data_IF_748750844585
#
_entry.id   IF_748750844585
#
_cell.length_a   1.000
_cell.length_b   1.000
_cell.length_c   1.000
_cell.angle_alpha   90.00
_cell.angle_beta   90.00
_cell.angle_gamma   90.00
#
_symmetry.space_group_name_H-M   'P 1'
#
loop_
_entity.id
_entity.type
_entity.pdbx_description
1 polymer ?
#
# COMPACT_ATOMS: atom_id res chain seq x y z
N UNK A 1 -20.12 5.86 -5.10
CA UNK A 1 -20.31 7.20 -5.44
C UNK A 1 -19.50 6.60 -7.30
N UNK A 2 -18.39 6.46 -7.65
CA UNK A 2 -17.45 5.79 -8.77
C UNK A 2 -17.90 5.33 -9.33
N UNK A 3 -18.22 4.06 -8.87
CA UNK A 3 -19.10 2.92 -9.93
C UNK A 3 -20.14 3.24 -10.20
N UNK A 4 -21.12 4.09 -9.30
CA UNK A 4 -22.39 4.29 -9.98
C UNK A 4 -22.37 5.28 -10.95
N UNK A 5 -21.46 6.95 -11.19
CA UNK A 5 -21.28 7.56 -11.65
C UNK A 5 -20.74 7.05 -13.16
N UNK A 6 -19.53 5.79 -13.22
CA UNK A 6 -19.38 5.39 -14.69
C UNK A 6 -20.76 4.53 -14.92
N UNK A 7 -21.80 3.76 -14.41
CA UNK A 7 -23.05 2.87 -15.06
C UNK A 7 -22.49 1.67 -15.54
N UNK A 8 -20.94 1.02 -15.62
CA UNK A 8 -21.03 0.26 -16.06
C UNK A 8 -20.08 0.29 -17.55
N UNK A 9 -20.12 1.26 -17.38
CA UNK A 9 -18.75 2.05 -18.90
C UNK A 9 -17.74 1.81 -18.50
N UNK A 10 -16.77 1.01 -18.05
CA UNK A 10 -15.25 1.06 -17.64
C UNK A 10 -14.84 -0.57 -18.22
N UNK A 11 -13.79 -0.76 -18.92
CA UNK A 11 -13.17 -2.03 -19.11
C UNK A 11 -13.19 -3.09 -17.72
N UNK A 12 -11.64 -2.18 -17.04
CA UNK A 12 -11.51 -2.96 -15.76
C UNK A 12 -11.46 -2.01 -15.11
N UNK A 13 -11.94 -2.17 -13.55
CA UNK A 13 -11.89 -1.60 -12.57
C UNK A 13 -10.35 -2.02 -11.54
N UNK A 14 -9.41 -0.72 -11.62
CA UNK A 14 -8.61 -1.50 -9.94
C UNK A 14 -8.47 -0.78 -9.17
N UNK A 15 -8.86 -1.24 -7.87
CA UNK A 15 -8.86 -0.50 -6.61
C UNK A 15 -7.69 -0.56 -5.84
N UNK A 16 -7.34 0.02 -5.64
CA UNK A 16 -6.02 0.30 -4.60
C UNK A 16 -6.45 0.01 -3.03
N UNK A 17 -6.25 -1.44 -2.63
CA UNK A 17 -6.98 -1.53 -1.28
C UNK A 17 -5.60 -1.77 -0.58
N UNK A 18 -5.49 -2.62 0.69
CA UNK A 18 -4.65 -2.40 1.91
C UNK A 18 -4.19 -3.86 2.46
N UNK A 19 -3.20 -4.54 2.87
CA UNK A 19 -3.42 -5.67 3.69
C UNK A 19 -3.63 -5.32 5.46
N UNK A 20 -4.45 -4.07 5.51
CA UNK A 20 -4.81 -3.73 7.28
C UNK A 20 -6.02 -4.29 6.77
N UNK A 21 -6.64 -5.00 5.91
CA UNK A 21 -7.97 -5.44 5.67
C UNK A 21 -7.87 -6.93 6.43
N UNK A 22 -6.98 -7.23 6.35
CA UNK A 22 -6.14 -8.52 7.29
C UNK A 22 -7.06 -8.58 8.92
N UNK A 23 -6.31 -7.43 9.34
CA UNK A 23 -6.67 -6.73 10.83
C UNK A 23 -8.13 -6.47 11.11
N UNK A 24 -8.96 -6.53 10.76
CA UNK A 24 -10.47 -6.86 10.74
C UNK A 24 -11.32 -8.52 10.14
N UNK A 25 -10.19 -8.94 9.60
CA UNK A 25 -10.92 -10.21 9.31
C UNK A 25 -10.75 -11.54 10.50
N UNK A 26 -11.50 -12.67 10.50
CA UNK A 26 -11.46 -13.48 10.88
C UNK A 26 -9.67 -14.45 11.02
N UNK A 27 -9.42 -13.98 12.10
CA UNK A 27 -7.81 -14.53 12.52
C UNK A 27 -7.72 -16.26 12.67
N UNK A 28 -8.64 -16.73 12.89
CA UNK A 28 -8.89 -17.73 12.99
C UNK A 28 -8.70 -19.04 11.99
N UNK A 29 -9.36 -17.90 10.69
CA UNK A 29 -8.93 -18.75 9.08
C UNK A 29 -7.32 -19.21 9.18
N UNK A 30 -6.42 -18.55 9.36
CA UNK A 30 -4.93 -18.17 9.51
C UNK A 30 -3.99 -18.41 10.56
N UNK A 31 -4.65 -18.72 11.41
CA UNK A 31 -3.60 -19.21 12.80
C UNK A 31 -2.58 -20.15 12.68
N UNK A 32 -1.39 -19.68 12.80
CA UNK A 32 -0.37 -21.13 12.75
C UNK A 32 -0.54 -21.57 11.20
N UNK A 33 -0.64 -20.55 10.28
CA UNK A 33 -0.25 -21.14 9.17
C UNK A 33 0.84 -19.51 8.40
N UNK A 34 1.86 -20.05 7.48
CA UNK A 34 2.79 -19.77 7.45
C UNK A 34 2.70 -18.36 6.47
N UNK A 35 1.53 -18.75 5.90
CA UNK A 35 1.71 -17.14 5.19
C UNK A 35 -0.39 -16.95 5.15
N UNK A 36 -0.70 -15.54 4.75
CA UNK A 36 -2.09 -14.96 4.51
C UNK A 36 -2.32 -15.47 3.23
N UNK A 37 -3.39 -15.72 2.88
CA UNK A 37 -4.09 -15.20 1.58
C UNK A 37 -4.71 -14.44 1.16
N UNK A 38 -5.33 -14.37 -0.33
CA UNK A 38 -5.69 -13.20 -0.59
C UNK A 38 -7.69 -13.73 0.04
N UNK A 39 -8.12 -15.43 -0.12
CA UNK A 39 -8.89 -15.46 0.34
C UNK A 39 -9.45 -15.46 2.31
N UNK A 40 -8.69 -15.53 2.72
CA UNK A 40 -8.80 -14.87 4.26
C UNK A 40 -9.03 -13.73 4.69
N UNK A 41 -9.21 -12.81 3.83
CA UNK A 41 -10.15 -11.10 3.97
C UNK A 41 -11.34 -11.52 4.08
N UNK A 42 -12.03 -12.13 5.09
CA UNK A 42 -13.22 -12.45 5.38
C UNK A 42 -13.82 -11.96 7.28
N UNK A 43 -15.07 -11.32 6.57
CA UNK A 43 -15.19 -10.53 8.27
C UNK A 43 -15.77 -11.93 9.34
N UNK A 44 -15.46 -12.01 10.49
CA UNK A 44 -15.75 -12.62 11.71
C UNK A 44 -17.13 -12.69 11.86
N UNK A 45 -17.81 -13.94 12.73
CA UNK A 45 -19.56 -14.24 12.20
C UNK A 45 -20.06 -13.12 13.10
N UNK A 46 -19.05 -12.93 14.24
CA UNK A 46 -19.82 -12.16 15.42
C UNK A 46 -19.88 -10.40 15.39
N UNK A 47 -21.01 -9.81 15.18
CA UNK A 47 -21.27 -9.09 15.03
C UNK A 47 -20.73 -8.02 16.35
N UNK A 48 -20.34 -8.55 17.40
CA UNK A 48 -19.37 -7.84 18.34
C UNK A 48 -18.46 -7.54 18.24
N UNK A 49 -17.08 -8.86 17.51
CA UNK A 49 -16.35 -8.64 17.20
C UNK A 49 -16.06 -7.84 15.73
N UNK A 50 -16.66 -8.02 15.30
CA UNK A 50 -17.03 -7.03 13.64
C UNK A 50 -17.11 -5.84 14.20
N UNK A 51 -17.66 -4.90 15.32
CA UNK A 51 -17.36 -3.70 15.86
C UNK A 51 -16.31 -3.54 16.40
N UNK A 52 -15.59 -4.23 17.11
CA UNK A 52 -14.45 -4.41 17.79
C UNK A 52 -13.22 -4.04 16.88
N UNK A 53 -13.24 -4.66 15.92
CA UNK A 53 -12.49 -4.83 15.33
C UNK A 53 -12.31 -3.46 14.33
N UNK A 54 -13.50 -3.08 13.67
CA UNK A 54 -13.55 -1.63 13.29
C UNK A 54 -13.42 -1.18 13.89
N UNK A 55 -13.37 -0.35 15.55
CA UNK A 55 -13.15 0.46 16.17
C UNK A 55 -11.22 0.37 16.10
N UNK A 56 -10.57 -0.70 16.23
CA UNK A 56 -9.38 -0.96 16.58
C UNK A 56 -9.32 -0.61 14.96
N UNK A 57 -9.36 -0.44 13.96
CA UNK A 57 -8.46 -0.28 12.35
C UNK A 57 -9.87 0.03 11.94
N UNK A 58 -10.35 0.99 12.15
CA UNK A 58 -11.34 1.89 10.39
C UNK A 58 -11.03 2.17 9.89
N UNK A 59 -9.60 2.49 9.07
CA UNK A 59 -9.35 2.30 7.67
C UNK A 59 -9.39 0.64 7.05
N UNK A 60 -8.79 -0.18 7.41
CA UNK A 60 -8.51 -1.40 7.26
C UNK A 60 -10.47 -2.09 7.17
N UNK A 61 -10.82 -1.71 8.06
CA UNK A 61 -12.83 -1.67 8.05
C UNK A 61 -13.37 -1.43 6.40
N UNK A 62 -13.18 -0.50 6.23
CA UNK A 62 -13.66 0.37 5.31
C UNK A 62 -13.08 0.22 4.27
N UNK A 63 -11.48 -0.24 3.79
CA UNK A 63 -11.38 -0.49 2.90
C UNK A 63 -11.61 -2.10 1.96
N UNK A 64 -12.36 -2.77 3.51
CA UNK A 64 -12.86 -4.26 3.18
C UNK A 64 -14.00 -4.42 2.33
N UNK A 65 -15.03 -3.11 3.33
CA UNK A 65 -16.16 -3.12 2.82
C UNK A 65 -16.32 -2.74 1.22
N UNK A 66 -15.37 -1.69 0.93
CA UNK A 66 -15.11 -0.95 -0.58
C UNK A 66 -14.87 -2.82 -1.39
N UNK A 67 -14.36 -3.39 -0.80
CA UNK A 67 -13.91 -4.79 -1.62
C UNK A 67 -15.38 -5.58 -1.90
N UNK A 68 -15.84 -5.96 -0.88
CA UNK A 68 -16.92 -6.30 -0.33
C UNK A 68 -18.16 -6.10 -1.25
N UNK A 69 -18.38 -4.50 -1.56
CA UNK A 69 -19.17 -3.79 -2.76
C UNK A 69 -18.80 -4.34 -4.03
N UNK A 70 -17.26 -4.05 -4.04
CA UNK A 70 -16.68 -4.05 -5.69
C UNK A 70 -16.64 -5.19 -5.88
N UNK A 71 -17.06 -6.81 -4.93
CA UNK A 71 -17.13 -8.13 -5.55
C UNK A 71 -19.03 -8.17 -6.01
N UNK A 72 -19.92 -7.93 -5.26
CA UNK A 72 -20.95 -7.74 -5.86
C UNK A 72 -21.55 -6.77 -7.21
N UNK A 73 -20.66 -5.74 -7.18
CA UNK A 73 -20.49 -4.84 -8.69
C UNK A 73 -20.32 -6.14 -9.35
N UNK A 74 -18.85 -6.30 -9.55
CA UNK A 74 -18.22 -7.13 -10.49
C UNK A 74 -19.01 -7.92 -11.31
N UNK A 75 -20.01 -8.75 -10.25
CA UNK A 75 -21.24 -9.94 -10.46
C UNK A 75 -22.13 -9.10 -11.31
N UNK A 76 -22.59 -8.07 -10.47
CA UNK A 76 -24.00 -7.77 -10.74
C UNK A 76 -24.04 -6.92 -12.10
N UNK A 77 -22.50 -6.24 -12.81
CA UNK A 77 -22.27 -5.69 -14.11
C UNK A 77 -22.00 -6.57 -14.78
N UNK A 78 -21.28 -7.86 -14.87
CA UNK A 78 -20.37 -8.63 -15.63
C UNK A 78 -18.84 -7.85 -15.66
N UNK A 79 -18.55 -6.74 -14.72
CA UNK A 79 -17.22 -6.06 -15.53
C UNK A 79 -16.45 -6.69 -14.55
N UNK A 80 -14.67 -6.94 -14.95
CA UNK A 80 -13.63 -7.10 -14.23
C UNK A 80 -13.02 -6.10 -12.99
N UNK A 81 -12.99 -6.65 -11.85
CA UNK A 81 -12.64 -6.09 -10.51
C UNK A 81 -11.20 -6.36 -10.23
N UNK A 82 -10.44 -5.94 -9.97
CA UNK A 82 -9.05 -5.88 -9.49
C UNK A 82 -8.68 -5.18 -8.06
N UNK A 83 -8.43 -5.69 -6.89
CA UNK A 83 -8.30 -5.35 -5.81
C UNK A 83 -6.63 -5.49 -5.30
N UNK A 84 -6.20 -4.72 -5.44
CA UNK A 84 -4.44 -4.33 -4.58
C UNK A 84 -4.25 -4.73 -3.42
N UNK A 85 -3.94 -5.82 -2.58
CA UNK A 85 -3.79 -5.42 -1.09
C UNK A 85 -2.35 -4.82 -1.15
N UNK A 86 -2.02 -3.97 -1.23
CA UNK A 86 0.03 -3.45 -0.64
C UNK A 86 -0.43 -3.28 0.54
N UNK A 87 0.89 -4.23 1.26
CA UNK A 87 1.53 -3.88 2.81
C UNK A 87 2.25 -2.06 2.63
N UNK A 88 2.87 -1.90 3.84
CA UNK A 88 3.76 -0.54 3.57
C UNK A 88 4.68 -0.38 2.49
N UNK A 89 4.10 0.41 1.70
CA UNK A 89 4.55 0.71 0.00
C UNK A 89 5.84 2.03 0.73
N UNK A 90 6.75 1.62 -0.09
CA UNK A 90 8.00 2.42 0.22
C UNK A 90 8.96 2.60 -1.55
N UNK A 91 9.29 3.76 -1.46
CA UNK A 91 10.02 3.61 -3.11
C UNK A 91 10.13 5.27 -3.22
N UNK A 92 10.58 5.76 -4.31
CA UNK A 92 10.20 7.32 -5.02
C UNK A 92 9.08 7.83 -4.69
N UNK A 93 8.94 9.20 -4.34
CA UNK A 93 7.71 9.58 -3.91
C UNK A 93 6.96 9.39 -3.13
N UNK A 94 7.15 8.66 -2.03
CA UNK A 94 6.83 8.36 -0.33
C UNK A 94 6.14 9.77 -0.04
N UNK A 95 4.80 9.59 0.44
CA UNK A 95 4.23 10.96 0.60
C UNK A 95 3.76 10.42 2.02
N UNK A 96 4.16 9.16 2.80
CA UNK A 96 3.36 8.85 4.57
C UNK A 96 4.26 9.01 4.95
N UNK A 97 5.90 9.68 4.96
CA UNK A 97 6.98 9.89 5.96
C UNK A 97 7.32 9.05 6.23
N UNK A 98 7.04 8.03 6.54
CA UNK A 98 7.21 6.58 7.58
C UNK A 98 8.89 5.91 7.29
N UNK A 99 8.83 6.11 6.05
CA UNK A 99 10.35 5.66 5.60
C UNK A 99 11.24 6.84 5.60
N UNK A 100 10.77 7.63 5.00
CA UNK A 100 11.52 9.06 5.68
C UNK A 100 12.15 9.47 7.06
N UNK A 101 11.23 9.12 7.69
CA UNK A 101 11.48 9.20 9.16
C UNK A 101 12.52 8.46 9.31
N UNK A 102 12.74 7.00 9.75
CA UNK A 102 13.79 6.31 9.45
C UNK A 102 14.75 6.75 9.09
N UNK A 103 14.53 7.12 7.73
CA UNK A 103 15.60 7.32 7.19
C UNK A 103 16.28 8.32 7.28
N UNK A 104 16.17 9.63 8.01
CA UNK A 104 16.68 10.69 8.65
C UNK A 104 17.50 10.47 10.17
N UNK A 105 16.33 9.78 10.56
CA UNK A 105 17.05 9.09 12.32
C UNK A 105 17.39 8.42 12.28
N UNK A 106 18.45 7.43 11.59
CA UNK A 106 18.96 6.39 11.00
C UNK A 106 20.51 7.34 11.25
N UNK A 107 20.48 8.45 10.45
CA UNK A 107 21.40 8.93 10.17
C UNK A 107 22.31 10.00 11.48
N UNK A 108 21.45 9.97 11.89
CA UNK A 108 21.81 10.78 14.03
C UNK A 108 21.63 9.61 14.74
N UNK A 109 21.23 8.58 14.64
CA UNK A 109 21.01 7.17 15.67
C UNK A 109 22.12 6.97 16.86
N UNK A 110 23.29 7.76 16.07
CA UNK A 110 24.67 7.63 17.11
C UNK A 110 24.40 8.37 18.69
N UNK A 111 24.12 9.75 18.26
CA UNK A 111 23.12 10.84 18.71
C UNK A 111 22.53 10.22 19.70
N UNK A 112 21.15 10.42 18.88
CA UNK A 112 19.74 9.95 19.08
C UNK A 112 18.79 8.82 19.08
N UNK A 113 19.12 8.02 19.80
CA UNK A 113 18.93 6.35 19.17
C UNK A 113 17.46 6.53 19.02
N UNK A 114 17.55 5.02 17.65
CA UNK A 114 16.23 5.19 17.21
C UNK A 114 14.83 4.34 18.69
N UNK A 115 14.19 5.44 18.63
CA UNK A 115 12.74 4.37 19.61
C UNK A 115 12.43 3.30 18.99
N UNK A 116 11.93 2.11 19.26
CA UNK A 116 11.40 1.02 18.85
C UNK A 116 10.53 0.52 19.70
N UNK A 117 9.30 0.47 19.07
CA UNK A 117 8.32 -0.49 20.23
C UNK A 117 8.61 -1.97 20.63
N UNK A 118 8.09 -2.71 21.69
CA UNK A 118 8.55 -4.00 22.35
C UNK A 118 8.53 -4.93 21.00
N UNK A 119 7.53 -4.78 20.06
CA UNK A 119 7.55 -5.59 19.19
C UNK A 119 8.42 -5.03 17.89
N UNK A 120 9.51 -4.41 17.61
CA UNK A 120 10.21 -4.06 16.66
C UNK A 120 11.17 -5.34 16.56
N UNK A 121 11.35 -5.71 17.45
CA UNK A 121 13.08 -6.75 17.08
C UNK A 121 12.35 -8.00 16.45
N UNK A 122 11.11 -8.61 17.27
CA UNK A 122 10.59 -10.04 16.61
C UNK A 122 9.44 -9.91 15.57
N UNK A 123 8.75 -8.64 15.33
CA UNK A 123 7.44 -8.98 14.50
C UNK A 123 7.85 -8.68 13.06
N UNK A 124 8.21 -9.65 12.27
CA UNK A 124 7.85 -9.58 10.77
C UNK A 124 6.98 -8.61 10.21
N UNK A 125 7.54 -7.87 8.96
CA UNK A 125 6.59 -6.95 8.13
C UNK A 125 6.79 -7.05 6.80
N UNK A 126 5.76 -7.14 6.13
CA UNK A 126 5.64 -7.12 4.79
C UNK A 126 5.88 -5.43 4.40
N UNK A 127 6.80 -5.58 2.89
CA UNK A 127 7.11 -3.83 2.72
C UNK A 127 6.68 -4.33 1.12
N UNK A 128 5.85 -2.74 0.29
CA UNK A 128 5.44 -2.94 -0.85
C UNK A 128 6.27 -1.92 -1.45
N UNK A 129 7.16 -2.45 -2.74
CA UNK A 129 7.99 -1.62 -3.64
C UNK A 129 7.20 -1.15 -4.94
N UNK A 130 7.22 0.66 -5.16
CA UNK A 130 6.08 1.33 -5.41
C UNK A 130 6.28 1.04 -7.16
N UNK A 131 6.97 0.67 -7.43
CA UNK A 131 7.76 0.02 -9.08
C UNK A 131 6.97 -1.35 -9.34
N UNK A 132 6.39 -1.77 -8.32
CA UNK A 132 5.51 -3.51 -8.47
C UNK A 132 4.29 -3.08 -8.50
N UNK A 133 4.08 -2.16 -7.76
CA UNK A 133 2.84 -1.22 -7.89
C UNK A 133 2.17 -0.90 -9.59
N UNK A 134 3.16 -0.17 -9.56
CA UNK A 134 3.32 0.43 -11.17
C UNK A 134 3.10 -0.73 -12.13
N UNK A 135 3.96 -1.65 -12.07
CA UNK A 135 4.13 -2.91 -13.04
C UNK A 135 2.86 -3.69 -13.20
N UNK A 136 1.80 -4.00 -11.92
CA UNK A 136 1.10 -4.67 -11.65
C UNK A 136 0.03 -4.17 -12.26
N UNK A 137 -0.31 -2.63 -11.95
CA UNK A 137 -1.60 -2.11 -12.41
C UNK A 137 -1.47 -2.19 -14.26
N UNK A 138 0.02 -1.63 -14.51
CA UNK A 138 0.05 -2.00 -16.20
C UNK A 138 -0.66 -3.17 -16.98
N UNK A 139 -0.27 -4.28 -15.78
CA UNK A 139 -0.26 -5.50 -15.94
C UNK A 139 -1.70 -5.91 -16.21
N UNK A 140 -2.52 -5.53 -15.01
CA UNK A 140 -3.44 -5.34 -15.31
C UNK A 140 -4.75 -4.70 -16.29
N UNK A 141 -4.62 -3.74 -17.04
CA UNK A 141 -4.46 -2.55 -17.59
C UNK A 141 -4.10 -3.37 -19.32
N UNK A 142 -3.04 -3.65 -19.33
CA UNK A 142 -2.50 -4.61 -20.64
C UNK A 142 -3.98 -5.85 -20.78
N UNK A 143 -3.92 -6.62 -20.28
CA UNK A 143 -4.93 -7.88 -20.10
C UNK A 143 -6.41 -7.72 -20.72
N UNK A 144 -7.03 -6.34 -19.66
CA UNK A 144 -8.52 -5.70 -20.14
C UNK A 144 -8.32 -5.93 -21.32
N UNK A 145 -7.27 -5.09 -22.31
CA UNK A 145 -7.52 -4.92 -23.19
C UNK A 145 -6.98 -5.85 -24.43
N UNK A 146 -7.23 -7.07 -24.27
CA UNK A 146 -6.66 -8.11 -24.69
C UNK A 146 -8.33 -8.86 -24.83
N UNK A 147 -8.91 -8.81 -23.39
CA UNK A 147 -9.68 -9.33 -23.45
C UNK A 147 -11.14 -8.57 -24.01
N UNK A 148 -11.12 -8.05 -24.36
CA UNK A 148 -12.20 -6.86 -24.53
C UNK A 148 -12.39 -7.68 -26.44
N UNK A 149 -13.56 -7.98 -26.74
CA UNK A 149 -13.69 -8.59 -28.27
C UNK A 149 -13.58 -7.66 -29.24
N UNK A 150 -12.88 -7.77 -30.02
CA UNK A 150 -13.15 -6.67 -30.95
C UNK A 150 -14.25 -6.70 -31.59
N UNK A 151 -15.44 -5.39 -31.28
CA UNK A 151 -16.66 -5.33 -31.52
C UNK A 151 -16.42 -5.18 -32.78
N UNK A 152 -17.10 -6.76 -33.78
CA UNK A 152 -17.09 -6.86 -35.23
C UNK A 152 -17.72 -5.59 -35.53
N UNK A 153 -16.88 -5.21 -36.82
CA UNK A 153 -17.40 -3.80 -37.68
C UNK A 153 -18.45 -4.53 -38.80
N UNK A 154 -18.85 -5.50 -38.26
CA UNK A 154 -20.28 -6.32 -38.92
C UNK A 154 -21.79 -6.65 -38.72
N UNK A 155 -22.24 -5.17 -38.06
CA UNK A 155 -23.49 -5.06 -38.05
C UNK A 155 -24.32 -4.04 -37.97
N UNK A 156 -23.90 -3.40 -38.92
CA UNK A 156 -24.58 -2.29 -39.38
C UNK A 156 -25.33 -2.21 -41.27
N UNK A 157 -25.19 -3.58 -41.46
CA UNK A 157 -26.11 -3.84 -43.02
C UNK A 157 -27.36 -4.35 -42.95
N UNK A 158 -27.37 -4.84 -41.80
CA UNK A 158 -28.21 -6.69 -41.81
C UNK A 158 -29.99 -5.85 -41.53
N UNK A 159 -30.31 -4.05 -41.15
CA UNK A 159 -31.31 -4.04 -41.08
C UNK A 159 -32.15 -3.42 -42.12
N UNK A 160 -31.76 -2.95 -43.33
CA UNK A 160 -32.65 -2.97 -44.29
C UNK A 160 -33.28 -3.76 -45.22
N UNK A 161 -33.04 -5.29 -45.01
CA UNK A 161 -33.65 -6.20 -45.98
C UNK A 161 -34.94 -7.32 -45.27
N UNK A 162 -35.10 -6.92 -43.78
CA UNK A 162 -36.50 -7.52 -43.08
C UNK A 162 -37.93 -7.10 -42.89
N UNK A 163 -38.15 -6.22 -44.68
CA UNK A 163 -39.33 -6.35 -44.66
C UNK A 163 -40.00 -6.48 -46.32
N UNK A 164 -39.96 -7.36 -46.68
CA UNK A 164 -40.53 -7.99 -47.40
C UNK A 164 -40.95 -8.74 -47.76
N UNK A 165 -42.22 -9.79 -48.16
CA UNK A 165 -42.61 -11.43 -48.29
C UNK A 165 -43.01 -12.25 -47.10
N UNK A 166 -43.92 -11.79 -46.66
CA UNK A 166 -44.98 -12.97 -45.80
C UNK A 166 -45.23 -13.95 -46.91
N UNK A 167 -45.39 -15.10 -47.23
CA UNK A 167 -46.68 -15.58 -47.69
C UNK A 167 -45.91 -17.50 -46.90
N UNK A 168 -47.12 -18.36 -46.86
CA UNK A 168 -47.58 -19.39 -46.75
C UNK A 168 -46.75 -20.90 -47.27
N UNK A 169 -46.71 -22.05 -46.86
CA UNK A 169 -47.19 -22.92 -45.55
C UNK A 169 -47.26 -24.15 -46.13
N UNK A 170 -47.53 -25.20 -44.98
CA UNK A 170 -48.09 -26.40 -44.85
C UNK A 170 -46.99 -27.58 -44.94
N UNK A 171 -47.29 -28.51 -43.57
CA UNK A 171 -46.98 -29.78 -44.00
C UNK A 171 -45.28 -30.51 -43.81
N UNK A 172 -45.27 -31.45 -42.85
CA UNK A 172 -45.55 -32.58 -42.44
C UNK A 172 -44.69 -33.45 -41.85
N UNK A 173 -44.63 -34.26 -40.02
CA UNK A 173 -44.37 -35.65 -40.10
C UNK A 173 -43.57 -36.15 -40.44
N UNK A 174 -42.15 -36.77 -39.43
CA UNK A 174 -42.78 -38.50 -39.13
C UNK A 174 -41.64 -38.74 -37.89
N UNK A 175 -41.89 -39.13 -36.50
CA UNK A 175 -40.77 -39.99 -35.36
C UNK A 175 -39.86 -40.79 -35.72
N UNK A 176 -39.57 -41.28 -34.41
CA UNK A 176 -38.50 -42.10 -34.08
C UNK A 176 -37.25 -42.55 -34.64
N UNK A 177 -36.28 -42.73 -33.26
CA UNK A 177 -36.08 -43.67 -32.26
C UNK A 177 -34.58 -43.20 -32.30
N UNK A 178 -34.50 -43.91 -30.46
CA UNK A 178 -33.66 -44.68 -29.44
C UNK A 178 -32.37 -45.01 -29.78
N UNK A 179 -31.17 -45.08 -29.68
CA UNK A 179 -30.40 -45.76 -28.08
C UNK A 179 -29.13 -45.13 -28.44
N UNK A 180 -28.77 -45.09 -27.34
CA UNK A 180 -27.17 -45.65 -26.42
C UNK A 180 -25.79 -44.85 -27.23
N UNK A 181 -25.02 -44.03 -26.86
CA UNK A 181 -23.58 -44.33 -26.63
C UNK A 181 -22.79 -43.45 -25.05
N UNK A 182 -22.47 -44.39 -24.34
CA UNK A 182 -21.84 -43.33 -23.15
C UNK A 182 -20.40 -43.42 -23.60
N UNK A 183 -19.91 -42.31 -23.18
CA UNK A 183 -18.30 -42.31 -23.24
C UNK A 183 -17.12 -42.10 -23.97
N UNK A 184 -16.90 -40.70 -24.25
CA UNK A 184 -15.62 -39.97 -24.11
C UNK A 184 -15.40 -38.59 -23.74
N UNK A 185 -14.44 -38.39 -22.90
CA UNK A 185 -13.61 -37.47 -23.02
C UNK A 185 -14.06 -36.00 -22.89
N UNK A 186 -13.85 -35.03 -21.90
CA UNK A 186 -12.66 -34.05 -21.10
C UNK A 186 -12.65 -33.19 -22.29
N UNK A 187 -13.12 -32.25 -22.35
CA UNK A 187 -12.95 -30.50 -22.68
C UNK A 187 -13.75 -29.13 -22.35
N UNK A 188 -13.49 -27.94 -21.49
CA UNK A 188 -14.30 -26.95 -21.43
C UNK A 188 -14.72 -27.03 -19.89
N UNK A 189 -14.55 -27.21 -18.65
CA UNK A 189 -14.83 -26.35 -18.13
C UNK A 189 -13.48 -25.49 -17.79
N UNK A 190 -13.77 -24.49 -19.40
CA UNK A 190 -13.55 -23.29 -18.77
C UNK A 190 -13.50 -22.50 -17.60
N UNK A 191 -12.30 -22.35 -17.02
CA UNK A 191 -12.00 -21.69 -15.28
C UNK A 191 -13.12 -20.50 -15.37
N UNK A 192 -14.12 -20.20 -15.08
CA UNK A 192 -14.54 -18.77 -15.84
C UNK A 192 -13.85 -18.07 -14.49
N UNK A 193 -13.34 -17.26 -15.09
CA UNK A 193 -12.13 -16.74 -14.44
C UNK A 193 -13.28 -15.66 -13.62
N UNK A 194 -12.97 -15.19 -12.14
CA UNK A 194 -13.54 -14.74 -11.43
C UNK A 194 -13.62 -13.28 -11.71
N UNK A 195 -14.59 -12.78 -11.38
CA UNK A 195 -14.85 -11.60 -12.00
C UNK A 195 -14.30 -10.54 -10.54
N UNK A 196 -14.18 -10.68 -9.92
CA UNK A 196 -13.57 -9.66 -8.85
C UNK A 196 -12.25 -10.46 -8.30
N UNK A 197 -11.30 -9.98 -8.55
CA UNK A 197 -9.77 -11.06 -8.12
C UNK A 197 -9.44 -9.71 -7.30
N UNK A 198 -9.19 -10.24 -6.08
CA UNK A 198 -8.02 -10.10 -5.03
C UNK A 198 -6.70 -10.16 -5.32
N UNK A 199 -5.46 -9.50 -5.11
CA UNK A 199 -3.93 -9.85 -4.97
C UNK A 199 -3.50 -9.20 -3.62
N UNK A 200 -2.43 -9.84 -3.03
CA UNK A 200 -1.52 -9.54 -2.16
C UNK A 200 0.06 -9.20 -3.13
N UNK A 201 0.27 -7.76 -2.75
CA UNK A 201 1.52 -7.29 -3.56
C UNK A 201 2.27 -6.59 -2.52
N UNK A 202 3.56 -7.29 -2.24
CA UNK A 202 4.77 -7.14 -1.07
C UNK A 202 6.15 -7.29 -2.19
N UNK A 203 7.32 -7.18 -1.69
CA UNK A 203 8.29 -7.75 -1.24
C UNK A 203 8.17 -9.45 -1.16
N UNK A 204 8.76 -10.49 -1.56
CA UNK A 204 9.05 -11.54 -0.89
C UNK A 204 9.65 -11.85 0.67
N UNK A 205 10.27 -11.22 0.69
CA UNK A 205 11.03 -11.23 2.01
C UNK A 205 10.58 -10.30 3.21
N UNK A 206 10.20 -10.89 3.86
CA UNK A 206 10.11 -10.36 5.56
C UNK A 206 10.92 -9.47 5.87
N UNK A 207 11.17 -8.70 6.76
CA UNK A 207 11.83 -7.80 7.36
C UNK A 207 11.29 -7.01 8.87
N UNK A 208 12.18 -7.53 10.07
CA UNK A 208 11.88 -6.66 11.67
C UNK A 208 11.92 -5.37 11.45
N UNK A 209 11.35 -4.15 12.21
CA UNK A 209 11.97 -2.93 12.10
C UNK A 209 13.13 -2.92 12.49
N UNK A 210 13.94 -3.78 13.49
CA UNK A 210 15.54 -3.48 14.13
C UNK A 210 16.48 -3.85 12.30
N UNK A 211 15.82 -5.06 11.76
CA UNK A 211 16.52 -5.49 10.61
C UNK A 211 16.80 -4.37 9.37
N UNK A 212 15.10 -3.24 9.50
CA UNK A 212 15.36 -2.70 8.33
C UNK A 212 15.92 -1.46 8.83
N UNK A 213 16.12 -0.86 10.17
CA UNK A 213 17.19 0.22 10.55
C UNK A 213 18.00 0.00 10.17
N UNK A 214 18.90 -1.18 10.46
CA UNK A 214 20.76 -2.06 10.23
C UNK A 214 20.28 -1.64 8.63
N UNK A 215 19.42 -2.19 7.56
CA UNK A 215 19.60 -1.75 6.33
C UNK A 215 20.03 -0.34 5.68
N UNK A 216 18.61 0.78 6.65
CA UNK A 216 18.97 2.28 6.24
C UNK A 216 20.11 2.78 6.42
N UNK A 217 21.03 2.42 8.01
CA UNK A 217 21.91 2.70 8.23
C UNK A 217 23.14 2.42 7.68
N UNK A 218 22.98 1.06 7.40
CA UNK A 218 24.60 0.64 6.27
C UNK A 218 24.39 1.53 4.66
N UNK A 219 23.45 1.65 4.41
CA UNK A 219 23.10 2.47 2.95
C UNK A 219 23.24 4.38 3.31
N UNK A 220 22.98 4.64 4.31
CA UNK A 220 23.39 6.12 4.83
C UNK A 220 25.12 5.79 5.30
N UNK A 221 25.42 5.23 5.68
CA UNK A 221 26.91 5.15 5.75
C UNK A 221 27.74 4.71 4.44
N UNK A 222 26.95 3.94 3.54
CA UNK A 222 27.38 4.09 2.19
C UNK A 222 27.35 5.55 1.45
N UNK A 223 26.56 5.64 1.02
CA UNK A 223 26.21 7.10 0.80
C UNK A 223 26.77 8.51 1.20
N UNK A 224 26.90 8.35 2.33
CA UNK A 224 28.30 9.31 2.56
C UNK A 224 29.43 9.04 2.24
N UNK A 225 30.23 8.14 2.36
CA UNK A 225 31.72 7.47 1.58
C UNK A 225 31.51 8.00 0.44
N UNK A 226 30.30 7.71 -0.55
CA UNK A 226 30.04 8.29 -2.05
C UNK A 226 29.82 9.53 -2.30
N UNK A 227 29.78 10.37 -0.87
CA UNK A 227 29.24 11.85 -0.78
C UNK A 227 27.75 12.38 -1.08
N UNK A 228 26.94 11.14 -1.20
CA UNK A 228 25.81 11.21 -1.79
C UNK A 228 24.93 12.25 -0.62
N UNK A 229 25.54 11.83 0.84
CA UNK A 229 25.04 12.36 2.10
C UNK A 229 25.92 13.20 3.10
N UNK A 230 25.85 13.95 3.62
CA UNK A 230 26.91 14.76 4.25
C UNK A 230 27.33 14.14 5.53
N UNK A 231 28.51 13.95 5.79
CA UNK A 231 29.44 13.55 7.11
C UNK A 231 28.64 14.30 8.38
N UNK A 232 28.60 13.74 9.47
CA UNK A 232 28.35 14.54 10.71
C UNK A 232 29.74 14.81 10.84
N UNK A 233 29.79 16.48 10.96
CA UNK A 233 31.28 16.94 11.58
C UNK A 233 31.44 16.40 12.40
N UNK A 234 32.61 16.22 12.90
CA UNK A 234 33.30 16.10 13.90
C UNK A 234 33.58 17.45 14.60
N UNK A 235 32.67 17.97 15.13
CA UNK A 235 32.67 19.50 16.31
C UNK A 235 33.94 19.41 16.97
N UNK A 236 34.72 19.20 16.82
CA UNK A 236 35.98 20.66 17.57
C UNK A 236 37.18 20.36 17.20
N UNK A 237 38.23 21.42 16.36
CA UNK A 237 39.37 21.51 15.96
C UNK A 237 39.78 21.31 17.49
N UNK A 238 39.66 20.68 18.49
CA UNK A 238 40.51 20.68 19.66
C UNK A 238 41.02 19.69 19.75
N UNK A 239 41.05 18.35 19.22
CA UNK A 239 41.31 16.79 19.08
C UNK A 239 42.50 16.51 18.36
N UNK A 240 43.07 17.57 17.75
CA UNK A 240 44.50 17.03 17.06
C UNK A 240 45.85 16.88 17.79
N UNK A 241 45.60 16.88 18.91
CA UNK A 241 46.71 16.09 20.03
C UNK A 241 46.86 14.67 20.54
N UNK A 242 46.22 14.07 20.24
CA UNK A 242 46.03 12.32 20.28
C UNK A 242 46.09 11.49 19.38
N UNK A 243 46.95 10.60 19.11
CA UNK A 243 46.86 9.68 17.63
C UNK A 243 45.60 8.97 17.86
N UNK A 244 44.53 8.75 18.21
CA UNK A 244 43.69 7.60 18.39
C UNK A 244 43.03 7.65 16.89
N UNK A 245 43.04 6.40 16.46
CA UNK A 245 42.19 5.92 14.99
C UNK A 245 41.30 6.55 14.86
N UNK A 246 41.28 7.01 13.87
CA UNK A 246 39.77 8.02 13.57
C UNK A 246 39.42 6.86 12.17
N UNK A 247 38.23 6.48 13.59
CA UNK A 247 36.76 5.24 13.21
C UNK A 247 36.61 4.84 14.07
N UNK A 248 35.58 6.21 15.14
CA UNK A 248 34.18 5.46 15.52
C UNK A 248 33.51 5.70 14.42
N UNK A 249 33.26 4.16 13.97
CA UNK A 249 32.14 3.93 12.81
C UNK A 249 30.66 4.17 13.46
N UNK A 250 30.12 5.41 12.72
CA UNK A 250 29.07 5.34 13.35
C UNK A 250 27.89 4.37 13.57
N UNK A 251 27.96 4.21 14.70
CA UNK A 251 26.78 3.00 15.58
C UNK A 251 25.51 3.22 15.07
N UNK A 252 24.57 2.55 14.71
CA UNK A 252 23.32 2.42 14.75
C UNK A 252 22.93 2.52 15.80
N UNK A 253 22.47 3.44 16.93
CA UNK A 253 21.48 3.12 18.17
C UNK A 253 20.52 2.87 18.08
N UNK A 254 19.76 1.88 18.93
CA UNK A 254 18.14 1.78 19.01
C UNK A 254 18.10 1.34 20.57
N UNK A 255 16.70 2.08 20.78
CA UNK A 255 16.01 1.02 22.33
C UNK A 255 14.81 1.15 21.81
N UNK A 256 14.32 0.21 23.00
CA UNK A 256 13.16 -0.12 23.38
C UNK A 256 12.29 1.11 24.32
N UNK A 257 11.39 1.63 23.42
CA UNK A 257 10.63 2.34 24.54
C UNK A 257 8.53 1.76 24.60
N UNK A 258 9.12 1.32 26.04
CA UNK A 258 7.48 0.63 26.14
C UNK A 258 6.59 1.49 26.17
N UNK A 259 6.47 3.13 26.16
CA UNK A 259 5.58 4.10 26.27
C UNK A 259 4.95 4.43 24.71
N UNK A 260 4.06 3.56 24.13
CA UNK A 260 3.62 3.89 23.34
C UNK A 260 3.63 5.50 23.05
N UNK A 261 3.31 6.09 23.85
CA UNK A 261 3.03 7.47 23.68
C UNK A 261 4.34 8.58 23.04
N UNK A 262 5.25 7.99 23.46
CA UNK A 262 6.91 8.47 23.17
C UNK A 262 7.19 7.57 22.10
N UNK A 263 7.15 6.65 21.55
CA UNK A 263 7.28 5.65 20.69
C UNK A 263 6.45 5.90 19.50
N UNK A 264 7.10 6.89 18.51
CA UNK A 264 6.24 7.47 17.23
C UNK A 264 6.44 5.94 16.52
N UNK A 265 6.31 5.00 16.78
CA UNK A 265 6.57 3.65 15.87
C UNK A 265 5.95 3.64 14.63
N UNK A 266 5.99 3.87 13.68
CA UNK A 266 5.96 4.54 11.78
C UNK A 266 5.77 3.18 11.53
N UNK A 267 5.94 2.19 11.66
CA UNK A 267 6.18 0.91 10.80
C UNK A 267 6.28 -0.58 12.30
N UNK A 268 5.64 -1.47 11.71
CA UNK A 268 4.28 -1.75 10.69
C UNK A 268 3.26 -1.07 10.87
N UNK A 269 2.76 -1.05 9.77
CA UNK A 269 0.92 -0.26 9.84
C UNK A 269 0.09 -1.38 10.21
N UNK A 270 0.45 -2.14 10.43
CA UNK A 270 -0.55 -3.72 10.35
C UNK A 270 0.03 -4.29 11.95
N UNK A 271 -0.68 -4.94 12.63
CA UNK A 271 -0.54 -5.80 14.32
C UNK A 271 -0.27 -7.37 13.52
N UNK A 272 -0.79 -7.69 12.02
CA UNK A 272 -0.68 -8.78 12.17
C UNK A 272 0.86 -9.34 11.62
N UNK A 273 0.91 -10.58 12.63
CA UNK A 273 2.23 -11.23 12.76
C UNK A 273 2.30 -12.53 11.26
N UNK A 274 1.80 -13.19 10.97
CA UNK A 274 1.89 -13.72 9.84
C UNK A 274 2.00 -13.48 8.39
N UNK A 275 3.10 -13.38 7.46
CA UNK A 275 3.28 -12.80 6.59
C UNK A 275 2.15 -13.36 5.50
N UNK A 276 2.37 -12.31 4.52
CA UNK A 276 1.32 -12.37 3.19
C UNK A 276 2.61 -13.43 2.13
N UNK A 277 1.36 -13.92 1.33
CA UNK A 277 1.76 -14.88 0.21
C UNK A 277 1.65 -13.76 -0.94
N UNK A 278 2.59 -13.99 -1.67
CA UNK A 278 2.58 -13.15 -3.04
C UNK A 278 2.22 -14.86 -3.96
N UNK A 279 1.66 -15.72 -3.88
CA UNK A 279 1.66 -16.91 -5.38
C UNK A 279 0.85 -16.39 -6.47
N UNK A 280 -0.34 -15.69 -5.96
CA UNK A 280 -1.30 -15.43 -6.75
C UNK A 280 -1.24 -14.71 -7.71
N UNK A 281 -0.78 -13.30 -7.42
CA UNK A 281 -0.02 -12.10 -7.98
C UNK A 281 1.19 -12.73 -9.22
N UNK A 282 1.88 -13.72 -8.00
CA UNK A 282 2.86 -14.21 -9.27
C UNK A 282 2.59 -15.07 -10.44
N UNK A 283 1.81 -16.10 -10.01
CA UNK A 283 0.74 -17.16 -10.94
C UNK A 283 0.19 -15.99 -12.08
N UNK A 284 -0.79 -15.61 -11.58
CA UNK A 284 -1.56 -14.87 -12.56
C UNK A 284 -1.20 -13.46 -13.08
N UNK A 285 -0.24 -12.33 -12.90
CA UNK A 285 0.33 -11.12 -13.41
C UNK A 285 1.71 -11.98 -14.02
N UNK A 286 2.30 -12.81 -13.63
CA UNK A 286 4.09 -13.12 -14.29
C UNK A 286 4.80 -11.93 -13.31
N UNK A 287 4.54 -11.34 -12.30
CA UNK A 287 5.54 -10.47 -11.95
C UNK A 287 6.48 -11.27 -11.40
N UNK A 288 7.66 -10.69 -11.22
CA UNK A 288 9.17 -10.77 -10.84
C UNK A 288 8.96 -9.57 -9.52
N UNK A 289 8.99 -9.65 -9.09
CA UNK A 289 8.87 -8.85 -7.55
C UNK A 289 10.04 -8.55 -6.81
N UNK A 290 10.59 -7.34 -6.88
CA UNK A 290 11.68 -6.73 -6.37
C UNK A 290 11.87 -7.16 -5.26
N UNK A 291 13.42 -7.25 -5.34
CA UNK A 291 13.85 -8.07 -3.65
C UNK A 291 13.77 -6.65 -2.69
N UNK A 292 13.57 -6.61 -1.28
CA UNK A 292 13.45 -6.14 -0.35
C UNK A 292 14.50 -5.45 -0.47
N UNK A 293 15.96 -5.90 -0.15
CA UNK A 293 17.08 -5.05 -0.43
C UNK A 293 17.62 -3.88 -0.96
N UNK A 294 17.28 -4.54 -2.80
CA UNK A 294 16.82 -3.68 -3.84
C UNK A 294 15.94 -2.47 -3.80
N UNK A 295 15.12 -2.86 -3.26
CA UNK A 295 13.92 -1.47 -2.90
C UNK A 295 14.32 -0.76 -1.83
N UNK A 296 14.69 -1.32 -1.09
CA UNK A 296 15.45 -0.65 0.50
C UNK A 296 16.31 0.72 -0.32
N UNK A 297 17.42 -0.28 -0.85
CA UNK A 297 18.67 0.70 -1.46
C UNK A 297 18.05 1.64 -2.51
N UNK A 298 17.20 1.35 -3.09
CA UNK A 298 16.66 2.69 -4.45
C UNK A 298 15.53 3.30 -3.62
N UNK A 299 15.05 2.98 -2.90
CA UNK A 299 14.27 3.87 -2.00
C UNK A 299 15.35 4.94 -1.77
N UNK A 300 16.14 5.10 -0.57
CA UNK A 300 17.02 5.74 -0.37
C UNK A 300 18.11 6.33 -0.84
N UNK A 301 18.40 5.79 -1.80
CA UNK A 301 19.39 6.61 -3.27
C UNK A 301 18.49 7.71 -3.54
N UNK A 302 16.91 7.67 -3.73
CA UNK A 302 16.11 8.73 -4.15
C UNK A 302 15.76 9.78 -3.01
N UNK A 303 15.74 9.26 -1.87
CA UNK A 303 15.80 10.12 -0.89
C UNK A 303 16.70 10.92 -0.71
N UNK A 304 18.08 10.49 -0.63
CA UNK A 304 19.09 11.40 -0.65
C UNK A 304 19.45 12.26 -1.93
N UNK A 305 18.65 11.91 -2.96
CA UNK A 305 18.94 13.00 -4.04
C UNK A 305 17.70 13.72 -3.46
N UNK A 306 16.42 13.49 -3.08
CA UNK A 306 15.08 14.33 -2.98
C UNK A 306 15.20 15.21 -1.77
N UNK A 307 16.34 14.50 -0.91
CA UNK A 307 16.37 15.74 0.51
C UNK A 307 16.88 17.13 -0.02
N UNK A 308 17.48 16.85 -1.61
CA UNK A 308 17.88 18.43 -2.00
C UNK A 308 17.02 19.10 -3.15
N UNK A 309 16.68 18.42 -4.15
CA UNK A 309 15.86 18.41 -5.21
C UNK A 309 14.23 19.10 -4.40
N UNK A 310 13.88 18.49 -3.22
CA UNK A 310 12.76 18.89 -2.72
C UNK A 310 13.08 18.99 -1.11
N UNK A 311 14.01 20.37 -0.67
CA UNK A 311 13.62 20.23 0.58
C UNK A 311 12.69 20.50 1.42
N UNK A 312 11.39 20.94 0.67
CA UNK A 312 10.15 21.52 1.94
C UNK A 312 9.85 20.33 1.96
N UNK A 313 9.48 19.31 1.61
CA UNK A 313 8.67 18.07 1.21
C UNK A 313 9.83 17.16 2.37
N UNK A 314 10.79 17.46 2.15
CA UNK A 314 11.90 16.64 2.92
C UNK A 314 11.73 17.26 4.40
N UNK A 315 11.71 18.73 4.13
CA UNK A 315 11.71 18.83 6.25
C UNK A 315 10.00 18.44 6.40
N UNK A 316 9.22 18.93 5.83
CA UNK A 316 7.73 18.23 6.50
C UNK A 316 7.80 16.77 7.55
N UNK A 317 8.24 15.81 6.66
CA UNK A 317 7.94 14.06 6.63
C UNK A 317 9.74 14.69 8.07
N UNK A 318 10.62 15.69 8.25
CA UNK A 318 11.65 15.35 9.50
C UNK A 318 11.22 16.33 10.36
N UNK A 319 9.72 16.79 10.51
CA UNK A 319 8.62 17.17 11.84
C UNK A 319 8.52 16.35 12.44
N UNK A 320 7.77 14.75 11.89
CA UNK A 320 7.84 13.60 13.12
C UNK A 320 9.20 13.06 13.75
N UNK A 321 10.58 13.22 13.45
CA UNK A 321 11.28 13.26 14.29
C UNK A 321 10.79 13.89 16.00
N UNK A 322 11.45 13.16 17.26
CA UNK A 322 11.88 13.96 18.39
C UNK A 322 12.70 15.09 17.85
N UNK A 323 12.14 16.35 18.85
CA UNK A 323 12.52 17.38 18.85
C UNK A 323 14.58 17.91 18.75
N UNK A 324 14.78 16.78 19.51
CA UNK A 324 16.12 16.51 19.46
C UNK A 324 17.10 16.49 18.45
N UNK A 325 16.01 14.89 17.80
CA UNK A 325 17.16 14.20 16.63
C UNK A 325 16.85 15.42 15.28
N UNK A 326 15.48 16.12 15.29
CA UNK A 326 15.01 17.31 14.18
C UNK A 326 16.11 18.45 14.46
N UNK A 327 16.81 18.84 15.54
CA UNK A 327 17.60 19.61 15.58
C UNK A 327 19.14 19.40 15.21
N UNK A 328 19.59 17.69 15.47
CA UNK A 328 20.67 17.22 14.11
C UNK A 328 20.83 17.17 13.17
N UNK A 329 19.47 16.57 12.40
CA UNK A 329 19.10 16.34 11.06
C UNK A 329 19.28 18.09 10.59
N UNK A 330 18.61 18.67 10.76
CA UNK A 330 18.89 19.87 10.67
C UNK A 330 20.10 20.72 10.71
N UNK A 331 20.85 20.61 11.64
CA UNK A 331 21.98 20.97 11.47
C UNK A 331 22.90 20.06 10.44
N UNK A 332 22.78 19.32 10.25
CA UNK A 332 24.05 18.05 9.54
C UNK A 332 23.02 18.68 7.86
N UNK A 333 21.86 19.01 7.70
CA UNK A 333 21.29 19.23 6.25
C UNK A 333 20.71 20.52 6.05
N UNK A 334 21.93 21.03 5.77
CA UNK A 334 21.81 22.66 5.66
C UNK A 334 20.92 22.79 5.03
N UNK A 335 20.36 22.01 3.60
CA UNK A 335 19.14 22.41 2.28
C UNK A 335 17.68 22.44 3.24
N UNK A 336 17.76 22.41 5.15
CA UNK A 336 16.63 21.57 5.72
C UNK A 336 16.05 23.24 6.24
N UNK A 337 17.21 23.57 6.48
CA UNK A 337 17.71 24.69 7.12
C UNK A 337 15.85 25.96 7.00
N UNK A 338 15.60 26.25 5.93
CA UNK A 338 14.71 27.52 5.66
C UNK A 338 13.25 26.64 6.51
N UNK A 339 13.22 25.32 6.58
CA UNK A 339 11.98 24.89 6.47
C UNK A 339 11.72 23.66 7.88
N UNK A 340 12.43 23.95 8.70
CA UNK A 340 12.50 23.12 9.75
C UNK A 340 12.62 24.52 11.18
N UNK A 341 11.85 24.12 12.18
CA UNK A 341 12.21 25.07 13.57
C UNK A 341 13.29 25.34 14.14
N UNK A 342 13.92 26.72 14.48
CA UNK A 342 15.10 26.78 15.00
C UNK A 342 14.92 26.51 16.25
N UNK A 343 16.36 26.12 17.67
CA UNK A 343 15.79 25.71 18.81
C UNK A 343 15.93 27.20 19.67
N UNK A 344 15.60 28.06 19.19
CA UNK A 344 15.75 29.50 19.91
C UNK A 344 14.43 29.70 20.04
N UNK A 345 13.36 29.34 19.08
CA UNK A 345 11.90 29.30 18.97
C UNK A 345 10.95 29.02 19.90
N UNK A 346 11.31 28.24 20.48
CA UNK A 346 10.71 27.31 21.96
C UNK A 346 10.99 28.67 23.02
N UNK A 347 10.09 29.76 23.10
CA UNK A 347 9.33 31.02 23.93
C UNK A 347 8.77 31.77 23.17
N UNK A 348 7.57 32.23 23.87
CA UNK A 348 6.26 33.09 23.83
C UNK A 348 5.71 33.02 22.66
N UNK A 349 4.27 31.80 22.69
CA UNK A 349 2.62 32.88 22.88
C UNK A 349 1.85 31.42 23.19
N UNK A 350 1.60 32.06 24.09
CA UNK A 350 0.18 31.56 24.97
C UNK A 350 -0.91 31.68 24.24
N UNK A 351 -2.04 31.06 24.01
CA UNK A 351 -3.50 31.26 24.28
C UNK A 351 -4.12 32.36 23.76
N UNK A 352 -4.59 32.35 22.33
CA UNK A 352 -5.58 33.01 21.66
C UNK A 352 -6.57 32.10 20.86
N UNK A 353 -7.42 31.71 21.55
CA UNK A 353 -8.80 31.19 20.97
C UNK A 353 -9.69 32.16 20.00
N UNK A 354 -9.36 31.94 19.16
CA UNK A 354 -10.24 32.26 17.65
C UNK A 354 -11.27 31.52 17.56
N UNK A 355 -12.50 31.42 17.73
CA UNK A 355 -13.76 30.28 17.37
C UNK A 355 -14.15 31.12 16.02
N UNK A 356 -14.08 30.44 14.68
CA UNK A 356 -14.70 30.98 13.70
C UNK A 356 -15.75 29.82 13.30
N UNK A 357 -16.92 29.69 13.91
CA UNK A 357 -17.74 28.95 12.86
C UNK A 357 -18.45 29.34 11.48
N UNK A 358 -18.37 28.29 10.83
CA UNK A 358 -18.47 28.96 9.51
C UNK A 358 -19.58 27.65 8.97
N UNK A 359 -21.13 28.18 9.15
CA UNK A 359 -22.60 27.46 8.91
C UNK A 359 -22.01 27.37 7.50
N UNK A 360 -23.25 26.05 6.88
CA UNK A 360 -23.91 25.94 5.73
C UNK A 360 -24.69 25.11 5.85
N UNK A 361 -25.89 25.58 6.49
CA UNK A 361 -27.41 25.14 5.66
C UNK A 361 -27.79 23.93 5.40
N UNK A 362 -28.45 22.93 6.30
CA UNK A 362 -29.66 22.62 6.18
C UNK A 362 -30.82 23.06 5.77
N UNK A 363 -31.63 22.30 4.92
CA UNK A 363 -32.80 22.95 4.41
C UNK A 363 -33.40 21.74 5.12
N UNK A 364 -34.11 21.79 5.87
CA UNK A 364 -35.64 21.17 6.49
C UNK A 364 -36.58 22.25 6.49
N UNK A 365 -37.80 22.15 5.91
CA UNK A 365 -38.76 21.05 5.61
C UNK A 365 -40.20 21.23 4.93
N UNK A 366 -41.05 20.37 4.70
CA UNK A 366 -42.28 20.86 4.80
C UNK A 366 -43.15 19.44 4.77
N UNK A 367 -43.73 19.29 5.87
CA UNK A 367 -44.56 18.19 6.07
C UNK A 367 -45.99 18.55 5.74
N UNK A 368 -46.67 17.71 4.71
CA UNK A 368 -48.16 17.40 5.41
C UNK A 368 -48.71 16.40 5.20
N UNK A 369 -49.20 16.00 6.10
CA UNK A 369 -50.64 14.62 6.38
C UNK A 369 -50.00 13.57 5.62
#
# INVERSE_FOLDING_TARGET
ASLNGLRGRYGTYIYISTDSVYEVSDSSLWQGLPSVSEDFAVRPKERQRVALLKKKDTYGHNKLAVEEILREQANATGRPVACLRLADVIGPFDDTDRFWTYFWWTQVAGQHPVLVDPTGPTQRMNLTFVEDVAAAVSRLLLRARIAEPQCSAQSRTADLHARRSSSASVSASVSASRDKTEAAATGSLEEQESLFRAFNLACEETVTLVEMLELLHQRCVSYRREGLLPSPSASTETDRAQGTPRGREEELRWRIEEDCLRCPSFLPSVCRETPLTMKKIRAELGLSLTPLVEAVDTTCRWMAAATRAFPKEAADAARKLPADARQTVRALHQDLRPFLPSSASSSSSSSSSSSSSSSSSSEESSDEE
#
